data_IF_052944432137
#
_entry.id   IF_052944432137
#
_cell.length_a   1.000
_cell.length_b   1.000
_cell.length_c   1.000
_cell.angle_alpha   90.00
_cell.angle_beta   90.00
_cell.angle_gamma   90.00
#
_symmetry.space_group_name_H-M   'P 1'
#
loop_
_entity.id
_entity.type
_entity.pdbx_description
1 polymer ?
#
# COMPACT_ATOMS: atom_id res chain seq x y z
N UNK A 1 -24.30 -14.47 -21.98
CA UNK A 1 -22.93 -13.42 -21.35
C UNK A 1 -22.83 -12.49 -22.22
N UNK A 2 -23.11 -11.03 -22.28
CA UNK A 2 -22.79 -10.15 -23.60
C UNK A 2 -21.80 -9.75 -23.08
N UNK A 3 -21.02 -10.37 -24.14
CA UNK A 3 -19.30 -9.35 -24.25
C UNK A 3 -19.66 -7.98 -24.55
N UNK A 4 -19.54 -7.15 -23.91
CA UNK A 4 -19.49 -5.42 -24.13
C UNK A 4 -18.72 -5.66 -25.57
N UNK A 5 -19.53 -5.36 -27.14
CA UNK A 5 -18.38 -5.22 -28.01
C UNK A 5 -18.02 -4.06 -27.76
N UNK A 6 -17.07 -3.18 -27.85
CA UNK A 6 -16.67 -2.13 -27.95
C UNK A 6 -16.55 -1.92 -29.56
N UNK A 7 -17.08 -0.85 -30.00
CA UNK A 7 -17.15 -0.69 -31.47
C UNK A 7 -16.10 0.58 -31.54
N UNK A 8 -14.94 0.33 -32.64
CA UNK A 8 -13.89 1.00 -32.94
C UNK A 8 -14.60 2.45 -32.97
N UNK A 9 -13.34 3.55 -32.45
CA UNK A 9 -13.28 4.72 -32.65
C UNK A 9 -13.50 5.46 -33.99
N UNK A 10 -13.60 6.47 -34.14
CA UNK A 10 -13.81 7.01 -35.41
C UNK A 10 -12.84 7.57 -36.15
N UNK A 11 -11.79 7.39 -34.97
CA UNK A 11 -10.24 7.56 -35.69
C UNK A 11 -9.43 6.98 -35.37
N UNK A 12 -9.00 6.32 -36.11
CA UNK A 12 -7.66 5.34 -36.36
C UNK A 12 -6.67 5.53 -36.13
N UNK A 13 -5.79 5.61 -35.13
CA UNK A 13 -4.30 5.91 -34.99
C UNK A 13 -3.00 4.72 -35.48
N UNK A 14 -2.21 4.90 -35.85
CA UNK A 14 -0.80 3.65 -36.39
C UNK A 14 -0.38 3.61 -35.07
N UNK A 15 0.32 2.61 -34.62
CA UNK A 15 1.20 2.34 -33.15
C UNK A 15 2.43 2.47 -33.88
N UNK A 16 3.49 2.76 -33.03
CA UNK A 16 4.69 3.02 -33.69
C UNK A 16 5.83 1.93 -33.06
N UNK A 17 6.45 1.13 -33.50
CA UNK A 17 7.27 0.23 -32.56
C UNK A 17 8.50 0.79 -31.64
N UNK A 18 8.53 2.18 -31.06
CA UNK A 18 9.32 2.56 -30.31
C UNK A 18 8.43 3.40 -29.20
N UNK A 19 7.23 3.29 -29.45
CA UNK A 19 5.98 3.81 -28.20
C UNK A 19 5.37 2.61 -27.40
N UNK A 20 5.45 3.77 -26.16
CA UNK A 20 5.01 2.50 -25.30
C UNK A 20 2.92 2.65 -25.14
N UNK A 21 2.68 1.47 -24.99
CA UNK A 21 1.01 1.30 -25.18
C UNK A 21 0.25 2.36 -24.15
N UNK A 22 0.99 2.94 -22.93
CA UNK A 22 0.40 4.27 -22.50
C UNK A 22 0.65 5.51 -23.21
N UNK A 23 1.65 5.14 -24.02
CA UNK A 23 1.58 6.51 -25.07
C UNK A 23 0.91 6.70 -26.79
N UNK A 24 0.57 5.00 -26.59
CA UNK A 24 -0.27 5.00 -28.03
C UNK A 24 -1.52 5.03 -27.68
N UNK A 25 -2.31 4.94 -26.25
CA UNK A 25 -3.53 5.12 -25.87
C UNK A 25 -3.63 6.70 -25.70
N UNK A 26 -2.69 7.41 -25.28
CA UNK A 26 -2.78 8.88 -24.87
C UNK A 26 -3.01 9.72 -26.48
N UNK A 27 -2.41 8.96 -27.31
CA UNK A 27 -2.61 9.45 -28.72
C UNK A 27 -3.74 9.25 -29.28
N UNK A 28 -4.23 8.10 -29.19
CA UNK A 28 -5.34 7.36 -29.82
C UNK A 28 -6.75 8.64 -29.04
N UNK A 29 -6.77 8.47 -27.76
CA UNK A 29 -7.80 9.83 -26.96
C UNK A 29 -7.78 10.64 -27.69
N UNK A 30 -6.16 11.58 -27.73
CA UNK A 30 -6.60 12.81 -28.57
C UNK A 30 -7.11 12.73 -29.48
N UNK A 31 -6.42 12.28 -30.51
CA UNK A 31 -7.16 11.83 -32.18
C UNK A 31 -8.35 11.77 -32.01
N UNK A 32 -9.03 11.38 -31.23
CA UNK A 32 -10.50 10.97 -30.90
C UNK A 32 -11.02 11.91 -30.05
N UNK A 33 -10.33 13.50 -29.40
CA UNK A 33 -10.75 14.32 -28.46
C UNK A 33 -11.37 13.79 -27.22
N UNK A 34 -10.97 12.86 -27.08
CA UNK A 34 -11.60 11.92 -25.94
C UNK A 34 -10.15 12.08 -24.23
N UNK A 35 -10.44 12.40 -23.08
CA UNK A 35 -9.73 12.21 -22.16
C UNK A 35 -8.63 11.15 -22.01
N UNK A 36 -7.80 11.04 -21.80
CA UNK A 36 -6.78 10.06 -22.08
C UNK A 36 -6.88 9.13 -21.27
N UNK A 37 -7.06 9.61 -19.96
CA UNK A 37 -7.04 9.10 -18.21
C UNK A 37 -8.88 8.29 -18.67
N UNK A 38 -9.60 8.68 -19.39
CA UNK A 38 -10.65 8.11 -19.14
C UNK A 38 -11.00 6.54 -20.53
N UNK A 39 -10.06 6.72 -21.81
CA UNK A 39 -9.84 6.07 -22.41
C UNK A 39 -9.18 4.52 -21.97
N UNK A 40 -8.21 5.21 -20.98
CA UNK A 40 -7.16 3.91 -20.43
C UNK A 40 -8.18 3.55 -19.52
N UNK A 41 -9.14 3.95 -18.61
CA UNK A 41 -9.63 3.34 -17.45
C UNK A 41 -10.52 2.24 -18.43
N UNK A 42 -11.37 2.77 -19.09
CA UNK A 42 -12.17 2.10 -20.38
C UNK A 42 -11.43 0.43 -20.45
N UNK A 43 -9.99 0.80 -21.12
CA UNK A 43 -8.92 -0.64 -21.41
C UNK A 43 -9.12 -1.52 -20.19
N UNK A 44 -9.55 -1.31 -19.22
CA UNK A 44 -9.18 -2.27 -18.03
C UNK A 44 -10.12 -3.26 -17.94
N UNK A 45 -9.98 -4.50 -16.87
CA UNK A 45 -11.01 -5.52 -16.05
C UNK A 45 -10.47 -5.23 -14.78
N UNK A 46 -11.21 -5.54 -13.84
CA UNK A 46 -12.92 -4.69 -14.34
C UNK A 46 -12.65 -3.17 -14.37
N UNK A 47 -13.87 -2.50 -15.06
CA UNK A 47 -13.99 -1.44 -15.89
C UNK A 47 -13.39 -0.30 -14.83
N UNK A 48 -13.37 0.75 -14.72
CA UNK A 48 -12.42 2.04 -14.48
C UNK A 48 -11.96 1.66 -13.24
N UNK A 49 -10.52 0.45 -13.39
CA UNK A 49 -9.66 0.08 -12.70
C UNK A 49 -8.23 0.65 -13.35
N UNK A 50 -7.24 0.66 -12.30
CA UNK A 50 -5.91 1.00 -12.51
C UNK A 50 -5.63 -0.08 -12.88
N UNK A 51 -5.82 -0.82 -13.43
CA UNK A 51 -5.01 -2.24 -13.73
C UNK A 51 -4.23 -1.95 -15.31
N UNK A 52 -3.76 -3.61 -15.51
CA UNK A 52 -3.09 -3.32 -17.07
C UNK A 52 -3.76 -3.15 -18.11
N UNK A 53 -3.55 -2.48 -19.03
CA UNK A 53 -4.33 -2.38 -20.49
C UNK A 53 -4.63 -3.97 -21.26
N UNK A 54 -6.14 -4.14 -21.38
CA UNK A 54 -6.14 -5.02 -22.61
C UNK A 54 -5.95 -5.17 -23.30
N UNK A 55 -5.08 -6.23 -24.28
CA UNK A 55 -5.04 -6.45 -25.54
C UNK A 55 -6.85 -6.16 -26.00
N UNK A 56 -6.89 -6.97 -26.14
CA UNK A 56 -8.62 -7.15 -26.63
C UNK A 56 -9.18 -6.03 -26.75
N UNK A 57 -9.50 -5.50 -25.81
CA UNK A 57 -10.68 -4.05 -26.00
C UNK A 57 -9.64 -2.71 -26.54
N UNK A 58 -8.05 -2.59 -26.42
CA UNK A 58 -7.22 -1.48 -27.11
C UNK A 58 -7.83 -2.45 -28.69
N UNK A 59 -7.24 -3.28 -29.11
CA UNK A 59 -7.51 -3.82 -30.05
C UNK A 59 -9.25 -3.53 -31.10
N UNK A 60 -10.16 -3.90 -30.42
CA UNK A 60 -11.25 -3.79 -30.15
C UNK A 60 -11.35 -1.72 -30.85
N UNK A 61 -11.39 -1.06 -29.75
CA UNK A 61 -11.25 0.17 -29.66
C UNK A 61 -10.37 0.86 -30.82
N UNK A 62 -9.38 0.35 -31.21
CA UNK A 62 -8.39 0.94 -32.32
C UNK A 62 -9.11 0.45 -33.92
N UNK A 63 -9.51 -1.01 -34.02
CA UNK A 63 -10.30 -1.31 -35.05
C UNK A 63 -8.96 -2.18 -36.03
N UNK A 64 -7.86 -2.45 -34.77
CA UNK A 64 -7.02 -3.38 -35.25
C UNK A 64 -6.97 -4.61 -35.04
N UNK A 65 -6.50 -5.77 -35.41
CA UNK A 65 -5.93 -6.99 -34.95
C UNK A 65 -4.51 -6.64 -33.85
N UNK A 66 -5.43 -7.76 -32.83
CA UNK A 66 -4.24 -7.91 -31.38
C UNK A 66 -2.88 -8.46 -32.26
N UNK A 67 -2.61 -9.25 -33.11
CA UNK A 67 -1.58 -9.51 -33.62
C UNK A 67 -0.61 -8.64 -33.65
N UNK A 68 -0.66 -7.62 -34.31
CA UNK A 68 -0.31 -6.22 -35.01
C UNK A 68 -0.50 -5.32 -34.09
N UNK A 69 -1.04 -5.11 -33.20
CA UNK A 69 -0.57 -4.80 -32.26
C UNK A 69 0.77 -5.24 -31.18
N UNK A 70 0.83 -6.37 -30.65
CA UNK A 70 1.77 -7.26 -30.04
C UNK A 70 2.94 -6.93 -30.94
N UNK A 71 3.03 -6.63 -32.21
CA UNK A 71 4.28 -6.67 -32.95
C UNK A 71 4.88 -5.13 -32.61
N UNK A 72 4.02 -4.28 -32.21
CA UNK A 72 4.42 -2.55 -32.00
C UNK A 72 4.49 -2.73 -30.47
N UNK A 73 3.56 -2.96 -30.15
CA UNK A 73 3.55 -2.83 -28.35
C UNK A 73 3.61 -4.18 -27.84
N UNK A 74 4.80 -4.54 -27.41
CA UNK A 74 5.10 -5.95 -27.21
C UNK A 74 5.05 -6.24 -25.53
N UNK A 75 4.76 -5.25 -24.72
CA UNK A 75 4.70 -5.00 -23.73
C UNK A 75 3.12 -5.43 -23.00
N UNK A 76 2.57 -5.41 -24.04
CA UNK A 76 0.61 -5.68 -23.72
C UNK A 76 0.43 -7.26 -23.28
N UNK A 77 1.53 -7.68 -23.56
CA UNK A 77 1.34 -9.43 -23.60
C UNK A 77 1.49 -9.26 -22.65
N UNK A 78 0.70 -10.05 -21.01
CA UNK A 78 1.13 -10.07 -19.96
C UNK A 78 2.70 -11.20 -20.08
N UNK A 79 3.39 -10.63 -19.18
CA UNK A 79 4.82 -11.27 -19.17
C UNK A 79 4.05 -12.43 -17.89
N UNK A 80 3.92 -13.69 -18.44
CA UNK A 80 3.76 -15.00 -17.47
C UNK A 80 4.88 -14.82 -16.42
N UNK A 81 5.06 -14.83 -15.26
CA UNK A 81 5.91 -14.57 -14.68
C UNK A 81 5.50 -16.52 -14.15
N UNK A 82 6.58 -16.88 -14.31
CA UNK A 82 6.44 -18.47 -14.46
C UNK A 82 6.17 -19.04 -13.27
N UNK A 83 4.81 -19.39 -12.19
CA UNK A 83 4.54 -18.74 -10.89
C UNK A 83 5.69 -19.31 -10.08
N UNK A 84 6.37 -20.84 -10.39
CA UNK A 84 7.60 -21.58 -9.91
C UNK A 84 8.47 -20.71 -9.82
N UNK A 85 8.95 -19.60 -10.63
CA UNK A 85 10.19 -18.46 -10.03
C UNK A 85 10.33 -17.73 -9.11
N UNK A 86 9.61 -17.14 -8.65
CA UNK A 86 9.29 -16.17 -7.29
C UNK A 86 9.72 -17.45 -6.03
N UNK A 87 8.88 -18.41 -5.84
CA UNK A 87 9.30 -19.96 -4.92
C UNK A 87 10.67 -20.16 -5.00
N UNK A 88 11.22 -20.55 -6.53
CA UNK A 88 12.17 -20.93 -6.28
C UNK A 88 13.64 -19.81 -5.75
N UNK A 89 13.08 -18.48 -6.63
CA UNK A 89 14.10 -17.45 -6.14
C UNK A 89 14.30 -17.09 -4.44
N UNK A 90 12.97 -17.52 -3.46
CA UNK A 90 12.56 -17.50 -1.88
C UNK A 90 13.71 -18.64 -1.38
N UNK A 91 13.61 -19.69 -2.10
CA UNK A 91 14.13 -20.47 -1.85
C UNK A 91 15.97 -20.56 -1.87
N UNK A 92 16.36 -19.81 -3.17
CA UNK A 92 17.64 -19.65 -3.40
C UNK A 92 18.02 -18.69 -2.34
N UNK A 93 16.88 -17.93 -1.93
CA UNK A 93 17.57 -16.86 -1.17
C UNK A 93 17.69 -17.49 0.14
N UNK A 94 16.97 -17.91 0.76
CA UNK A 94 16.85 -19.08 2.03
C UNK A 94 18.33 -19.50 2.22
N UNK A 95 18.44 -20.25 1.38
CA UNK A 95 19.92 -21.00 1.09
C UNK A 95 21.09 -20.17 1.12
N UNK A 96 21.03 -19.42 0.26
CA UNK A 96 21.88 -18.37 0.36
C UNK A 96 22.43 -17.66 1.49
N UNK A 97 21.63 -17.12 2.29
CA UNK A 97 21.32 -16.53 3.93
C UNK A 97 22.02 -17.52 4.29
N UNK A 98 21.53 -19.01 4.71
CA UNK A 98 21.69 -20.27 5.41
C UNK A 98 23.77 -20.22 5.21
N UNK A 99 24.43 -20.34 4.31
CA UNK A 99 25.18 -20.73 3.47
C UNK A 99 26.23 -19.53 4.12
N UNK A 100 25.75 -17.85 4.46
CA UNK A 100 26.38 -17.17 4.52
C UNK A 100 26.61 -16.89 6.11
N UNK A 101 25.64 -17.63 6.91
CA UNK A 101 25.22 -17.53 8.17
C UNK A 101 26.58 -19.09 8.47
N UNK A 102 26.83 -20.05 8.01
CA UNK A 102 27.45 -20.80 8.36
C UNK A 102 28.74 -20.33 8.18
N UNK A 103 29.11 -19.83 6.68
CA UNK A 103 30.34 -19.18 6.48
C UNK A 103 30.80 -18.27 7.54
N UNK A 104 29.79 -17.29 8.30
CA UNK A 104 30.59 -16.15 9.20
C UNK A 104 30.98 -17.58 10.36
N UNK A 105 30.13 -18.10 10.94
CA UNK A 105 30.04 -19.04 11.78
C UNK A 105 31.51 -19.94 12.25
N UNK A 106 32.06 -20.62 11.29
CA UNK A 106 33.04 -21.15 10.74
C UNK A 106 34.54 -19.83 10.71
N UNK A 107 34.51 -18.96 10.43
CA UNK A 107 35.24 -17.61 10.46
C UNK A 107 35.27 -17.75 11.87
N UNK A 108 33.99 -17.30 12.94
CA UNK A 108 34.53 -16.99 13.77
C UNK A 108 35.29 -18.28 14.96
N UNK A 109 34.73 -19.75 14.63
CA UNK A 109 35.30 -20.80 15.07
C UNK A 109 37.05 -21.05 14.91
N UNK A 110 37.70 -20.41 13.55
CA UNK A 110 38.75 -20.44 13.46
C UNK A 110 39.78 -19.23 13.85
N UNK A 111 38.99 -17.77 14.19
CA UNK A 111 39.28 -17.36 14.97
C UNK A 111 39.75 -16.95 16.23
N UNK A 112 38.68 -18.38 17.08
CA UNK A 112 38.49 -18.60 18.72
C UNK A 112 39.82 -19.15 18.46
N UNK A 113 40.04 -19.90 17.34
CA UNK A 113 41.67 -21.10 17.29
C UNK A 113 43.35 -20.13 17.35
N UNK A 114 42.73 -19.05 17.05
CA UNK A 114 43.98 -18.03 16.97
C UNK A 114 44.95 -17.88 15.65
N UNK A 115 43.59 -17.55 14.93
CA UNK A 115 44.10 -17.84 13.50
C UNK A 115 44.57 -15.68 13.64
N UNK A 116 45.19 -15.23 12.46
CA UNK A 116 45.35 -14.36 11.88
C UNK A 116 43.84 -13.43 11.19
N UNK A 117 43.84 -12.33 11.20
CA UNK A 117 42.62 -12.31 9.94
C UNK A 117 43.12 -12.37 8.54
N UNK A 118 44.52 -12.30 8.52
CA UNK A 118 44.47 -12.21 6.93
C UNK A 118 44.91 -14.28 6.88
N UNK A 119 45.05 -14.95 7.61
CA UNK A 119 44.87 -16.64 7.54
C UNK A 119 43.66 -16.93 7.35
N UNK A 120 42.44 -16.34 8.14
CA UNK A 120 41.41 -16.28 7.87
C UNK A 120 40.52 -16.06 6.49
N UNK A 121 40.76 -14.70 6.04
CA UNK A 121 40.12 -14.12 4.97
C UNK A 121 40.94 -15.03 3.51
N UNK A 122 41.93 -15.98 3.57
CA UNK A 122 42.58 -16.93 2.50
C UNK A 122 42.02 -17.76 2.68
N UNK A 123 42.10 -18.69 3.89
CA UNK A 123 41.35 -20.05 4.34
C UNK A 123 39.93 -19.63 4.02
N UNK A 124 39.31 -18.82 3.74
CA UNK A 124 37.89 -19.38 3.93
C UNK A 124 37.17 -18.36 2.24
N UNK A 125 38.19 -17.85 1.65
CA UNK A 125 38.20 -17.19 0.46
C UNK A 125 37.43 -16.10 0.22
N UNK A 126 37.75 -15.04 1.53
CA UNK A 126 37.09 -14.04 1.78
C UNK A 126 37.56 -12.87 1.97
N UNK A 127 37.37 -11.60 1.59
CA UNK A 127 38.25 -10.35 1.85
C UNK A 127 38.11 -9.71 3.68
N UNK A 128 39.19 -9.06 3.69
CA UNK A 128 39.51 -8.72 5.55
C UNK A 128 38.28 -8.27 5.78
N UNK A 129 37.57 -7.61 5.35
CA UNK A 129 36.24 -6.55 5.57
C UNK A 129 35.00 -7.23 5.66
N UNK A 130 35.02 -8.69 5.57
CA UNK A 130 34.34 -9.93 5.70
C UNK A 130 34.45 -10.36 6.66
N UNK A 131 36.04 -10.81 7.13
CA UNK A 131 36.54 -11.29 8.48
C UNK A 131 35.65 -10.20 9.81
N UNK A 132 36.64 -8.94 9.54
CA UNK A 132 35.78 -7.89 10.26
C UNK A 132 34.37 -8.20 10.71
N UNK A 133 33.68 -8.13 9.66
CA UNK A 133 32.32 -8.20 10.18
C UNK A 133 31.42 -9.49 10.60
N UNK A 134 32.43 -10.83 10.34
CA UNK A 134 32.14 -11.78 10.91
C UNK A 134 32.09 -11.89 12.55
N UNK A 135 33.69 -11.01 12.65
CA UNK A 135 34.11 -11.22 14.48
C UNK A 135 32.99 -9.61 14.79
N UNK A 136 32.32 -8.83 14.38
CA UNK A 136 31.41 -8.39 14.87
C UNK A 136 30.42 -8.39 15.34
N UNK A 137 29.59 -9.38 14.48
CA UNK A 137 28.32 -9.65 14.31
C UNK A 137 28.31 -11.02 14.24
N UNK A 138 27.54 -12.10 15.22
CA UNK A 138 27.30 -13.30 15.00
C UNK A 138 25.89 -13.29 13.72
N UNK A 139 25.35 -12.48 13.61
CA UNK A 139 24.38 -12.94 12.34
C UNK A 139 24.91 -11.73 10.81
N UNK A 140 25.31 -12.27 10.06
CA UNK A 140 25.71 -11.82 8.73
C UNK A 140 25.14 -10.14 8.52
N UNK A 141 25.51 -9.08 8.08
CA UNK A 141 24.66 -8.00 7.71
C UNK A 141 23.46 -8.19 6.55
N UNK A 142 22.35 -7.77 6.49
CA UNK A 142 21.72 -7.81 5.44
C UNK A 142 22.24 -7.24 4.20
N UNK A 143 21.84 -7.66 2.77
CA UNK A 143 22.55 -6.88 2.07
C UNK A 143 22.07 -5.82 1.59
N UNK A 144 22.75 -4.39 1.44
CA UNK A 144 22.63 -3.34 1.67
C UNK A 144 21.70 -3.06 0.63
N UNK A 145 20.23 -2.27 0.67
CA UNK A 145 19.17 -2.19 -0.61
C UNK A 145 19.65 -0.79 -1.61
N UNK A 146 20.25 -0.97 -2.81
CA UNK A 146 20.13 -0.07 -3.75
C UNK A 146 18.79 0.22 -3.76
N UNK A 147 18.56 1.92 -3.35
CA UNK A 147 17.49 2.36 -3.55
C UNK A 147 17.53 3.36 -5.12
N UNK A 148 16.61 2.58 -5.68
CA UNK A 148 16.80 3.27 -7.18
C UNK A 148 15.27 4.18 -7.14
N UNK A 149 15.68 5.54 -7.62
CA UNK A 149 14.72 6.37 -7.84
C UNK A 149 14.00 5.43 -9.54
N UNK A 150 12.37 5.93 -9.34
CA UNK A 150 12.01 5.90 -10.38
C UNK A 150 11.82 7.11 -11.08
N UNK A 151 12.98 7.27 -12.19
CA UNK A 151 13.36 8.61 -13.54
C UNK A 151 11.77 9.16 -13.36
N UNK A 152 10.82 8.54 -13.62
CA UNK A 152 9.71 8.60 -14.46
C UNK A 152 8.87 9.78 -13.65
N UNK A 153 8.91 9.93 -12.66
CA UNK A 153 8.46 11.05 -11.60
C UNK A 153 9.26 12.30 -11.25
N UNK A 154 10.35 12.35 -11.95
CA UNK A 154 11.35 13.03 -11.43
C UNK A 154 11.02 14.84 -11.65
N UNK A 155 10.25 15.15 -12.92
CA UNK A 155 9.75 16.22 -13.65
C UNK A 155 7.94 16.61 -13.11
N UNK A 156 7.73 15.22 -12.52
CA UNK A 156 6.14 15.27 -12.12
C UNK A 156 5.80 15.58 -10.75
N UNK A 157 7.06 15.33 -9.65
CA UNK A 157 7.01 15.81 -8.44
C UNK A 157 6.27 17.05 -8.24
N UNK A 158 6.80 18.03 -8.32
CA UNK A 158 6.06 19.42 -8.43
C UNK A 158 5.22 19.61 -8.77
N UNK A 159 4.68 19.17 -9.76
CA UNK A 159 2.90 19.26 -9.71
C UNK A 159 2.17 18.32 -8.81
N UNK A 160 2.40 17.44 -8.83
CA UNK A 160 2.07 16.38 -7.21
C UNK A 160 2.17 16.96 -5.76
N UNK A 161 3.32 17.54 -5.85
CA UNK A 161 3.52 18.28 -4.52
C UNK A 161 2.59 19.87 -4.26
N UNK A 162 2.15 20.40 -5.63
CA UNK A 162 1.38 21.42 -6.04
C UNK A 162 -0.14 21.16 -5.57
N UNK A 163 -0.55 20.45 -6.52
CA UNK A 163 -1.84 19.43 -6.38
C UNK A 163 -2.13 19.07 -4.68
N UNK A 164 -0.87 18.81 -4.23
CA UNK A 164 -1.65 18.20 -2.78
C UNK A 164 -1.52 19.19 -1.18
N UNK A 165 -0.60 20.24 -2.02
CA UNK A 165 -0.79 21.46 -1.16
C UNK A 165 -2.54 22.17 -1.19
N UNK A 166 -2.58 22.46 -2.54
CA UNK A 166 -3.74 22.68 -2.64
C UNK A 166 -4.80 22.06 -2.38
N UNK A 167 -5.50 20.79 -2.42
CA UNK A 167 -6.23 19.76 -1.57
C UNK A 167 -5.27 18.95 -1.10
N UNK A 168 -5.05 19.17 0.32
CA UNK A 168 -4.60 17.53 0.94
C UNK A 168 -5.22 16.33 0.64
N UNK A 169 -6.84 16.33 0.56
CA UNK A 169 -7.69 15.36 0.69
C UNK A 169 -7.66 14.61 -0.80
N UNK A 170 -6.86 15.07 -1.99
CA UNK A 170 -7.37 14.77 -2.89
C UNK A 170 -7.40 13.43 -2.90
N UNK A 171 -7.30 12.42 -3.90
CA UNK A 171 -7.32 11.03 -4.06
C UNK A 171 -6.32 10.44 -5.40
N UNK A 172 -5.43 9.41 -4.66
CA UNK A 172 -3.95 9.37 -5.64
C UNK A 172 -4.78 9.12 -7.37
N UNK A 173 -5.76 8.33 -6.96
CA UNK A 173 -6.44 8.32 -8.84
C UNK A 173 -6.42 9.14 -9.10
N UNK A 174 -7.37 10.54 -8.80
CA UNK A 174 -7.37 11.85 -8.95
C UNK A 174 -6.09 12.64 -9.86
N UNK A 175 -5.00 12.74 -8.60
CA UNK A 175 -3.70 12.92 -9.58
C UNK A 175 -3.03 12.25 -9.85
N UNK A 176 -3.70 11.19 -10.39
CA UNK A 176 -3.27 10.21 -11.34
C UNK A 176 -3.86 11.29 -12.66
N UNK A 177 -5.34 10.75 -12.85
CA UNK A 177 -5.79 11.23 -13.60
C UNK A 177 -5.44 12.67 -14.37
N UNK A 178 -5.50 13.69 -13.35
CA UNK A 178 -4.91 15.02 -13.52
C UNK A 178 -3.43 14.94 -14.54
N UNK A 179 -2.50 14.24 -13.89
CA UNK A 179 -1.48 13.94 -14.32
C UNK A 179 -1.47 13.28 -15.96
N UNK A 180 -2.13 12.58 -16.50
CA UNK A 180 -2.68 11.81 -17.67
C UNK A 180 -3.52 13.20 -17.95
N UNK A 181 -4.22 13.74 -17.78
CA UNK A 181 -5.28 14.53 -19.04
C UNK A 181 -4.63 16.01 -18.92
N UNK A 182 -3.73 16.20 -17.99
CA UNK A 182 -3.23 17.73 -18.37
C UNK A 182 -2.05 18.09 -18.38
N UNK A 183 -0.85 17.53 -18.15
CA UNK A 183 0.41 17.10 -18.47
C UNK A 183 1.27 16.21 -19.50
N UNK A 184 0.32 15.51 -20.51
CA UNK A 184 0.88 14.50 -20.99
C UNK A 184 1.74 12.96 -20.77
N UNK A 185 1.33 13.15 -19.59
CA UNK A 185 2.59 12.55 -18.69
C UNK A 185 1.83 10.67 -18.21
N UNK A 186 2.75 9.96 -18.68
CA UNK A 186 2.01 8.36 -18.50
C UNK A 186 2.73 8.07 -17.27
N UNK A 187 2.52 8.50 -16.49
CA UNK A 187 2.91 7.63 -15.04
C UNK A 187 2.59 6.54 -14.47
N UNK A 188 2.64 5.12 -14.01
CA UNK A 188 2.66 4.31 -13.72
C UNK A 188 1.76 4.47 -11.71
N UNK A 189 0.56 3.81 -11.93
CA UNK A 189 0.00 4.19 -11.17
C UNK A 189 0.10 3.75 -9.41
N UNK A 190 1.01 2.68 -9.27
CA UNK A 190 1.29 2.84 -8.09
C UNK A 190 2.57 3.52 -7.52
N UNK A 191 3.39 4.10 -8.64
CA UNK A 191 4.78 4.64 -8.77
C UNK A 191 4.10 6.21 -7.84
N UNK A 192 2.95 6.38 -8.69
CA UNK A 192 2.24 7.37 -8.11
C UNK A 192 1.68 7.71 -6.71
N UNK A 193 1.08 6.57 -6.74
CA UNK A 193 0.40 6.11 -4.99
C UNK A 193 1.78 5.75 -4.34
N UNK A 194 2.75 5.51 -4.52
CA UNK A 194 4.16 4.79 -3.57
C UNK A 194 4.36 6.76 -2.80
N UNK A 195 4.65 7.24 -4.03
CA UNK A 195 4.75 8.55 -3.76
C UNK A 195 4.11 9.19 -2.76
N UNK A 196 2.61 9.40 -3.00
CA UNK A 196 1.47 10.52 -2.73
C UNK A 196 1.88 10.09 -1.05
N UNK A 197 1.86 8.70 -0.80
CA UNK A 197 1.74 8.33 0.30
C UNK A 197 3.02 8.71 1.37
N UNK A 198 4.22 7.95 0.35
CA UNK A 198 5.68 9.04 1.06
C UNK A 198 5.65 10.65 1.79
N UNK A 199 5.00 11.22 0.91
CA UNK A 199 4.59 12.67 1.18
C UNK A 199 3.58 12.95 2.38
N UNK A 200 2.87 12.28 2.47
CA UNK A 200 1.54 12.30 3.30
C UNK A 200 2.17 11.93 4.96
N UNK A 201 2.96 10.69 4.79
CA UNK A 201 3.77 10.29 6.09
C UNK A 201 4.95 11.07 6.37
N UNK A 202 5.13 11.45 5.59
CA UNK A 202 6.56 12.74 5.60
C UNK A 202 5.79 14.39 6.35
N UNK A 203 4.72 14.53 5.63
CA UNK A 203 4.02 15.88 6.27
C UNK A 203 3.58 15.62 7.25
N UNK A 204 3.39 14.44 7.92
CA UNK A 204 2.94 13.74 9.25
C UNK A 204 4.16 13.84 10.12
N UNK A 205 4.77 13.67 10.28
CA UNK A 205 6.48 13.48 10.61
C UNK A 205 6.79 14.62 10.67
N UNK A 206 6.80 16.12 10.31
CA UNK A 206 7.14 17.20 10.68
C UNK A 206 6.35 17.78 12.20
N UNK A 207 7.61 17.83 12.59
CA UNK A 207 7.02 18.52 13.99
C UNK A 207 5.92 19.97 13.48
N UNK A 208 5.14 19.67 14.08
CA UNK A 208 4.22 21.33 14.08
C UNK A 208 5.27 22.14 14.64
N UNK A 209 6.16 23.14 14.40
CA UNK A 209 6.44 24.07 15.22
C UNK A 209 5.39 25.03 15.64
N UNK A 210 5.14 24.42 17.25
CA UNK A 210 3.98 25.22 18.03
C UNK A 210 4.53 27.14 17.95
N UNK A 211 4.76 27.73 17.19
CA UNK A 211 4.45 29.33 17.20
C UNK A 211 3.39 29.56 18.47
N UNK A 212 3.29 29.44 19.65
CA UNK A 212 1.77 30.11 20.51
C UNK A 212 2.60 29.36 22.05
N UNK A 213 2.60 30.37 22.88
CA UNK A 213 2.80 30.15 24.42
C UNK A 213 1.40 29.71 24.92
N UNK A 214 1.65 28.41 25.97
CA UNK A 214 0.33 27.63 26.29
C UNK A 214 -0.51 28.88 27.49
N UNK A 215 -1.23 29.63 26.65
CA UNK A 215 -2.18 30.01 27.67
C UNK A 215 -3.59 29.28 27.47
N UNK A 216 -3.41 28.73 29.24
CA UNK A 216 -4.43 28.29 29.69
C UNK A 216 -5.94 27.81 29.07
N UNK A 217 -6.52 27.40 28.70
CA UNK A 217 -7.82 26.71 28.86
C UNK A 217 -7.65 25.42 28.60
N UNK A 218 -7.65 24.58 29.86
CA UNK A 218 -8.57 23.28 30.02
C UNK A 218 -9.57 22.83 29.66
N UNK A 219 -9.65 22.57 28.71
CA UNK A 219 -11.17 22.41 27.55
C UNK A 219 -11.34 20.51 28.85
N UNK A 220 -12.05 20.60 29.19
CA UNK A 220 -12.54 18.94 29.88
C UNK A 220 -12.41 17.79 28.95
N UNK A 221 -11.31 16.94 29.36
CA UNK A 221 -11.41 15.84 28.83
C UNK A 221 -12.71 15.07 29.44
N UNK A 222 -13.47 14.94 28.08
CA UNK A 222 -15.00 14.25 28.55
C UNK A 222 -14.25 12.70 28.82
N UNK A 223 -14.02 12.32 30.47
CA UNK A 223 -14.13 11.03 30.68
C UNK A 223 -14.91 10.22 31.00
N UNK A 224 -15.66 9.83 29.99
CA UNK A 224 -16.15 8.66 29.99
C UNK A 224 -15.83 7.05 29.19
N UNK A 225 -14.30 7.19 28.99
CA UNK A 225 -13.20 6.37 28.23
C UNK A 225 -12.97 5.88 29.46
N UNK A 226 -12.66 3.96 29.23
CA UNK A 226 -11.92 3.29 30.34
C UNK A 226 -10.72 3.33 29.89
N UNK A 227 -9.69 3.11 31.61
CA UNK A 227 -8.33 3.60 31.57
C UNK A 227 -7.90 3.07 30.38
N UNK A 228 -6.81 3.64 29.94
CA UNK A 228 -5.68 3.95 28.88
C UNK A 228 -4.99 2.27 28.56
N UNK A 229 -4.50 1.86 30.35
CA UNK A 229 -4.06 0.15 29.94
C UNK A 229 -5.50 -0.70 29.18
N UNK A 230 -6.73 -0.68 30.16
CA UNK A 230 -7.89 -1.79 29.82
C UNK A 230 -7.85 -1.49 28.24
N UNK A 231 -8.15 0.14 27.67
CA UNK A 231 -7.89 0.14 26.13
C UNK A 231 -6.87 -0.51 25.10
N UNK A 232 -5.88 -0.56 25.87
CA UNK A 232 -4.74 -1.16 24.77
C UNK A 232 -4.80 -2.70 24.94
N UNK A 233 -5.17 -2.64 26.40
CA UNK A 233 -5.52 -4.25 26.39
C UNK A 233 -6.67 -4.93 25.31
N UNK A 234 -7.67 -4.27 25.18
CA UNK A 234 -9.09 -4.56 24.47
C UNK A 234 -8.52 -4.41 22.92
N UNK A 235 -7.85 -3.55 23.01
CA UNK A 235 -7.39 -3.48 21.08
C UNK A 235 -6.18 -4.84 20.58
N UNK A 236 -5.39 -5.16 21.74
CA UNK A 236 -4.39 -6.68 21.73
C UNK A 236 -5.66 -7.22 21.53
N UNK A 237 -6.67 -7.63 22.50
CA UNK A 237 -7.05 -8.58 21.96
C UNK A 237 -7.81 -8.45 21.02
N UNK A 238 -8.83 -7.29 20.50
CA UNK A 238 -9.40 -7.33 18.86
C UNK A 238 -8.47 -7.97 17.59
N UNK A 239 -7.37 -7.71 17.67
CA UNK A 239 -6.29 -7.54 16.66
C UNK A 239 -6.24 -9.30 16.94
N UNK A 240 -5.68 -10.12 18.14
CA UNK A 240 -6.00 -11.10 17.96
C UNK A 240 -6.86 -12.25 17.49
N UNK A 241 -8.47 -11.76 17.68
CA UNK A 241 -9.36 -12.32 17.13
C UNK A 241 -9.36 -11.97 15.84
N UNK A 242 -9.01 -10.73 15.33
CA UNK A 242 -9.30 -10.29 13.89
C UNK A 242 -8.53 -11.30 13.24
N UNK A 243 -7.30 -11.64 13.56
CA UNK A 243 -6.02 -12.70 12.77
C UNK A 243 -6.43 -14.18 12.74
N UNK A 244 -7.45 -14.24 13.85
CA UNK A 244 -8.21 -15.57 13.93
C UNK A 244 -9.33 -16.06 12.95
N UNK A 245 -9.95 -14.64 12.81
CA UNK A 245 -10.97 -14.68 11.70
C UNK A 245 -10.42 -14.34 10.57
N UNK A 246 -9.46 -13.42 10.13
CA UNK A 246 -8.78 -13.65 8.76
C UNK A 246 -8.33 -15.10 8.35
N UNK A 247 -8.11 -15.73 9.08
CA UNK A 247 -7.10 -17.25 8.65
C UNK A 247 -8.27 -17.96 8.60
N UNK A 248 -9.46 -18.06 9.44
CA UNK A 248 -10.45 -18.85 9.26
C UNK A 248 -11.38 -18.50 8.08
N UNK A 249 -11.17 -16.96 7.30
CA UNK A 249 -12.31 -17.20 6.16
C UNK A 249 -10.78 -17.35 5.04
N UNK A 250 -9.72 -17.44 5.06
CA UNK A 250 -8.88 -17.41 4.04
C UNK A 250 -8.73 -18.81 4.13
N UNK A 251 -8.89 -19.77 4.93
CA UNK A 251 -8.59 -21.47 5.07
C UNK A 251 -8.99 -21.69 3.57
N UNK A 252 -8.63 -22.96 2.95
CA UNK A 252 -9.32 -23.70 1.69
C UNK A 252 -10.19 -24.33 2.35
N UNK A 253 -11.51 -24.36 2.75
CA UNK A 253 -12.36 -25.35 2.50
C UNK A 253 -12.62 -26.21 1.35
N UNK A 254 -12.39 -27.73 1.22
CA UNK A 254 -13.05 -28.76 0.20
C UNK A 254 -14.32 -28.77 0.82
N UNK A 255 -15.34 -27.94 0.11
CA UNK A 255 -16.24 -28.19 -0.30
C UNK A 255 -17.07 -27.14 -1.15
N UNK A 256 -17.70 -28.07 -2.19
CA UNK A 256 -18.50 -26.82 -3.89
C UNK A 256 -19.34 -25.93 -3.33
N UNK A 257 -19.07 -25.23 -3.02
CA UNK A 257 -19.93 -23.81 -2.03
C UNK A 257 -19.50 -22.52 -3.29
N UNK A 258 -20.12 -22.46 -4.63
CA UNK A 258 -20.78 -21.49 -5.10
C UNK A 258 -19.76 -20.36 -5.47
N UNK A 259 -19.15 -20.30 -6.40
CA UNK A 259 -18.16 -18.48 -6.23
C UNK A 259 -18.48 -17.46 -5.94
N UNK A 260 -19.79 -17.19 -5.72
CA UNK A 260 -20.35 -16.16 -4.79
C UNK A 260 -19.77 -15.83 -3.06
N UNK A 261 -19.71 -17.39 -2.56
CA UNK A 261 -19.57 -17.39 -1.35
C UNK A 261 -18.11 -17.38 -1.28
N UNK A 262 -17.30 -17.88 -1.92
CA UNK A 262 -16.13 -16.94 -2.06
C UNK A 262 -15.23 -15.63 -2.15
N UNK A 263 -16.10 -15.37 -2.83
CA UNK A 263 -15.42 -13.46 -3.13
C UNK A 263 -16.52 -12.89 -2.03
N UNK A 264 -17.60 -13.04 -1.84
CA UNK A 264 -18.09 -12.65 -0.03
C UNK A 264 -17.27 -12.79 0.71
N UNK A 265 -16.64 -13.99 1.19
CA UNK A 265 -15.50 -14.48 2.18
C UNK A 265 -14.26 -13.26 2.03
N UNK A 266 -13.74 -13.21 0.55
CA UNK A 266 -12.47 -12.38 0.66
C UNK A 266 -12.84 -10.93 0.63
N UNK A 267 -13.98 -10.69 0.60
CA UNK A 267 -14.33 -8.98 0.39
C UNK A 267 -14.58 -8.96 2.26
N UNK A 268 -15.49 -9.78 2.88
CA UNK A 268 -14.89 -10.09 4.34
C UNK A 268 -13.63 -9.65 5.21
N UNK A 269 -12.54 -10.54 4.26
CA UNK A 269 -11.41 -10.89 4.82
C UNK A 269 -10.88 -9.45 4.80
N UNK A 270 -10.73 -8.93 3.62
CA UNK A 270 -10.25 -7.60 3.28
C UNK A 270 -10.91 -6.35 3.93
N UNK A 271 -11.69 -6.41 4.82
CA UNK A 271 -12.91 -5.28 5.75
C UNK A 271 -11.90 -5.69 6.89
N UNK A 272 -11.93 -7.08 7.64
CA UNK A 272 -11.34 -7.04 8.42
C UNK A 272 -9.84 -6.44 8.75
N UNK A 273 -9.09 -6.84 7.71
CA UNK A 273 -7.87 -6.53 7.47
C UNK A 273 -7.80 -4.92 7.46
N UNK A 274 -8.43 -4.03 6.51
CA UNK A 274 -8.06 -3.05 6.98
C UNK A 274 -8.41 -2.16 8.38
N UNK A 275 -9.03 -2.29 9.18
CA UNK A 275 -9.49 -2.58 10.71
C UNK A 275 -8.49 -2.95 11.27
N UNK A 276 -7.38 -3.82 11.35
CA UNK A 276 -6.11 -4.45 11.45
C UNK A 276 -4.89 -3.46 11.44
N UNK A 277 -5.16 -2.69 10.10
CA UNK A 277 -4.21 -1.73 10.12
C UNK A 277 -4.13 -0.67 10.56
N UNK A 278 -5.26 0.02 10.98
CA UNK A 278 -5.42 1.08 11.44
C UNK A 278 -4.81 0.61 13.13
N UNK A 279 -5.75 -0.29 13.89
CA UNK A 279 -5.45 -0.93 15.51
C UNK A 279 -4.36 -0.84 15.31
N UNK A 280 -3.32 -1.32 14.58
CA UNK A 280 -1.81 -2.01 14.54
C UNK A 280 -1.16 -0.19 14.91
N UNK A 281 -1.16 0.78 13.78
CA UNK A 281 -0.89 1.90 13.66
C UNK A 281 -1.34 2.71 14.95
N UNK A 282 -2.09 2.46 15.74
CA UNK A 282 -2.61 3.21 16.88
C UNK A 282 -2.11 2.72 18.49
N UNK A 283 -1.51 1.09 18.45
CA UNK A 283 -0.77 0.64 19.66
C UNK A 283 0.59 1.02 19.48
N UNK A 284 1.31 1.71 18.11
CA UNK A 284 2.52 2.12 17.79
C UNK A 284 3.14 3.26 19.36
N UNK A 285 4.19 2.32 19.74
CA UNK A 285 4.70 3.49 21.27
C UNK A 285 4.47 4.96 21.28
N UNK A 286 4.65 5.58 20.22
CA UNK A 286 4.37 7.20 20.25
C UNK A 286 2.55 7.66 19.82
N UNK A 287 1.73 6.79 19.49
CA UNK A 287 0.29 7.11 19.70
C UNK A 287 -0.75 6.51 20.44
N UNK A 288 0.16 5.72 21.71
CA UNK A 288 -0.72 4.88 22.62
C UNK A 288 -1.08 5.94 23.83
N UNK A 289 -1.23 7.07 23.81
CA UNK A 289 -1.93 8.00 24.38
C UNK A 289 -3.38 8.25 23.55
N UNK A 290 -3.30 8.58 22.60
CA UNK A 290 -4.40 8.86 22.15
C UNK A 290 -5.12 7.89 21.34
N UNK A 291 -4.97 6.25 21.56
CA UNK A 291 -5.58 5.10 21.76
C UNK A 291 -7.07 5.14 21.40
N UNK A 292 -7.78 5.59 22.37
CA UNK A 292 -8.97 6.20 22.80
C UNK A 292 -9.82 6.88 21.75
N UNK A 293 -8.87 8.07 21.79
CA UNK A 293 -9.19 8.75 20.23
C UNK A 293 -9.18 8.11 18.69
N UNK A 294 -8.17 7.15 18.72
CA UNK A 294 -7.86 6.89 17.20
C UNK A 294 -9.21 5.56 17.10
N UNK A 295 -9.48 4.70 18.39
CA UNK A 295 -10.74 4.22 18.21
C UNK A 295 -12.06 4.86 17.91
N UNK A 296 -12.44 5.75 18.51
CA UNK A 296 -13.54 6.87 18.05
C UNK A 296 -13.50 7.45 16.88
N UNK A 297 -12.24 7.59 16.12
CA UNK A 297 -12.39 8.21 14.92
C UNK A 297 -12.46 6.74 13.91
N UNK A 298 -11.92 5.77 13.93
CA UNK A 298 -12.17 4.51 13.49
C UNK A 298 -13.76 4.11 13.30
N UNK A 299 -14.17 4.25 14.64
CA UNK A 299 -15.81 4.19 14.68
C UNK A 299 -16.41 5.03 14.17
N UNK A 300 -16.23 6.06 13.81
CA UNK A 300 -17.07 7.76 12.93
C UNK A 300 -16.87 6.97 11.70
N UNK A 301 -15.42 7.02 11.37
CA UNK A 301 -15.21 6.36 9.61
C UNK A 301 -15.52 4.98 9.54
N UNK A 302 -15.56 4.30 10.33
CA UNK A 302 -16.17 2.47 9.74
C UNK A 302 -17.48 2.57 9.25
N UNK A 303 -17.92 2.06 8.17
CA UNK A 303 -18.96 1.50 7.45
C UNK A 303 -19.78 0.68 8.75
N UNK A 304 -21.18 0.35 8.23
CA UNK A 304 -22.37 -0.07 9.08
C UNK A 304 -21.64 -1.78 9.57
N UNK A 305 -21.12 -1.98 8.81
CA UNK A 305 -20.55 -3.99 8.76
C UNK A 305 -19.16 -3.48 9.50
N UNK A 306 -18.23 -2.90 9.36
CA UNK A 306 -17.11 -2.37 10.31
C UNK A 306 -17.74 -2.36 12.04
N UNK A 307 -18.79 -1.35 11.86
CA UNK A 307 -18.98 -1.13 13.21
C UNK A 307 -20.05 -2.27 13.88
N UNK A 308 -20.42 -3.31 13.32
CA UNK A 308 -21.11 -4.26 13.80
C UNK A 308 -20.47 -5.14 13.83
N UNK A 309 -19.29 -5.58 13.28
CA UNK A 309 -17.93 -6.80 13.57
C UNK A 309 -17.29 -6.15 14.86
N UNK A 310 -16.97 -4.59 15.08
CA UNK A 310 -16.16 -4.46 16.21
C UNK A 310 -17.30 -4.39 17.32
N UNK A 311 -18.63 -3.95 17.15
CA UNK A 311 -19.65 -4.03 18.86
C UNK A 311 -19.48 -5.31 18.67
N UNK A 312 -19.34 -6.51 18.19
CA UNK A 312 -19.89 -7.68 18.54
C UNK A 312 -18.97 -8.27 19.19
N UNK A 313 -17.39 -7.96 18.66
CA UNK A 313 -15.87 -8.49 18.92
C UNK A 313 -15.63 -7.46 20.50
N UNK A 314 -15.93 -6.60 20.66
CA UNK A 314 -16.11 -6.09 22.16
C UNK A 314 -16.95 -6.23 23.12
N UNK A 315 -18.04 -6.47 22.60
CA UNK A 315 -18.69 -7.23 23.32
C UNK A 315 -18.61 -9.11 24.11
N UNK A 316 -18.14 -9.58 22.62
CA UNK A 316 -17.54 -11.10 23.41
C UNK A 316 -16.36 -10.43 24.11
N UNK A 317 -15.37 -9.70 24.44
CA UNK A 317 -14.22 -9.35 24.91
C UNK A 317 -15.49 -8.92 26.56
N UNK A 318 -16.46 -8.51 26.82
CA UNK A 318 -16.96 -7.63 27.68
C UNK A 318 -16.11 -6.74 27.85
N UNK A 319 -15.95 -5.68 27.21
CA UNK A 319 -15.24 -4.10 26.74
C UNK A 319 -16.50 -3.66 26.80
N UNK A 320 -16.53 -2.48 27.59
CA UNK A 320 -17.44 -1.28 27.58
C UNK A 320 -17.05 -0.56 26.39
N UNK A 321 -17.93 -0.53 25.09
CA UNK A 321 -18.21 0.19 24.26
C UNK A 321 -18.87 1.51 24.08
N UNK A 322 -19.76 2.00 24.92
CA UNK A 322 -20.89 2.97 24.82
C UNK A 322 -19.99 4.41 25.02
N UNK A 323 -18.91 4.85 25.13
CA UNK A 323 -17.92 5.74 25.09
C UNK A 323 -17.81 5.81 23.67
N UNK A 324 -17.38 4.64 22.71
CA UNK A 324 -17.40 5.01 21.12
C UNK A 324 -18.66 5.50 20.41
N UNK A 325 -20.01 5.40 21.36
CA UNK A 325 -21.31 5.85 20.59
C UNK A 325 -21.69 7.05 21.39
N UNK A 326 -20.90 7.52 22.19
CA UNK A 326 -21.57 8.64 23.26
C UNK A 326 -21.21 10.09 22.38
N UNK A 327 -21.83 11.02 21.82
CA UNK A 327 -21.24 12.37 21.63
C UNK A 327 -20.67 13.01 22.53
N UNK A 328 -20.25 13.89 22.42
CA UNK A 328 -19.92 15.26 23.37
C UNK A 328 -21.09 15.82 23.25
N UNK A 329 -21.74 16.29 24.14
CA UNK A 329 -22.39 17.54 23.89
C UNK A 329 -22.26 18.99 23.24
N UNK A 330 -23.20 18.90 22.38
CA UNK A 330 -22.63 19.65 21.45
C UNK A 330 -22.00 21.18 21.82
N UNK A 331 -20.67 21.56 21.35
CA UNK A 331 -19.82 22.84 21.44
C UNK A 331 -20.93 23.28 20.33
N UNK A 332 -21.81 23.62 21.01
CA UNK A 332 -22.29 25.40 19.96
C UNK A 332 -21.47 26.71 20.11
N UNK A 333 -21.40 26.88 18.46
CA UNK A 333 -20.07 27.54 18.43
C UNK A 333 -20.63 29.00 19.35
N UNK A 334 -19.25 30.00 19.72
CA UNK A 334 -19.78 31.04 20.90
C UNK A 334 -20.51 32.07 20.35
N UNK A 335 -21.10 32.31 21.07
CA UNK A 335 -22.14 33.70 20.70
C UNK A 335 -21.50 34.92 20.34
N UNK A 336 -21.94 35.37 19.09
CA UNK A 336 -20.67 36.84 18.58
C UNK A 336 -21.60 37.87 19.23
N UNK A 337 -20.78 37.89 20.56
CA UNK A 337 -21.13 39.62 21.07
C UNK A 337 -20.80 40.47 20.21
N UNK A 338 -21.71 41.10 19.73
CA UNK A 338 -21.83 43.09 19.71
C UNK A 338 -23.18 43.29 19.25
N UNK A 339 -23.41 44.75 19.81
CA UNK A 339 -22.46 45.49 20.50
C UNK A 339 -23.06 45.93 22.06
#
# INVERSE_FOLDING_TARGET
>A
MTGDQLLPLPRQVRPSAAETAERYVHRLAEANHLRPSYLRLLLTTPPNSLGPIQLDKLAALAGRDPANLVRALPELVPRTRTPGRSRENEARKTLNEQRKRERFAAIRYDARLGMSIRALATKHHVGRRTVGKALQSEIPPPRKKIERQPTVLLGLREHIDAMLEANPAITAAAIWQRLHDEHDATPSYPAVRTYITTRRTARLQRPRLVDEPPTALAIGRPTNAPPAAATEEATVRLLHLAFLEIRLLTASIHNDQLIGAADQRRKHANEIADICHDLISWLAPHRRDDLADGLRHQWRTANTRQRRWLQTRLEQLGYDHHWLTDLPPDTSPPARNRP
#
